data_IF_344232431024
#
_entry.id   IF_344232431024
#
_cell.length_a   1.000
_cell.length_b   1.000
_cell.length_c   1.000
_cell.angle_alpha   90.00
_cell.angle_beta   90.00
_cell.angle_gamma   90.00
#
_symmetry.space_group_name_H-M   'P 1'
#
loop_
_entity.id
_entity.type
_entity.pdbx_description
1 polymer ?
#
# COMPACT_ATOMS: atom_id res chain seq x y z
N UNK A 1 2.11 -71.27 25.80
CA UNK A 1 1.80 -70.75 27.19
C UNK A 1 2.44 -69.60 27.21
N UNK A 2 1.52 -68.63 27.94
CA UNK A 2 1.57 -67.06 27.96
C UNK A 2 2.78 -66.23 28.84
N UNK A 3 2.85 -65.03 28.48
CA UNK A 3 3.61 -63.94 29.10
C UNK A 3 3.40 -63.09 28.49
N UNK A 4 2.58 -61.89 29.21
CA UNK A 4 2.40 -60.52 28.94
C UNK A 4 3.23 -60.14 29.10
N UNK A 5 3.63 -58.81 28.18
CA UNK A 5 3.73 -57.24 29.07
C UNK A 5 2.72 -56.13 28.00
N UNK A 6 2.41 -56.43 28.76
CA UNK A 6 1.17 -54.20 28.58
C UNK A 6 2.17 -53.38 29.18
N UNK A 7 3.01 -52.59 28.16
CA UNK A 7 3.67 -51.31 28.88
C UNK A 7 2.96 -50.43 28.70
N UNK A 8 1.93 -49.91 29.49
CA UNK A 8 0.99 -48.92 29.38
C UNK A 8 2.12 -47.47 29.84
N UNK A 9 2.82 -46.70 29.00
CA UNK A 9 3.11 -44.98 29.33
C UNK A 9 1.97 -44.17 29.12
N UNK A 10 1.97 -42.91 29.50
CA UNK A 10 0.74 -42.15 29.59
C UNK A 10 0.50 -41.39 28.64
N UNK A 11 -0.49 -41.28 27.96
CA UNK A 11 -1.40 -40.58 27.03
C UNK A 11 -1.47 -39.21 28.11
N UNK A 12 -0.37 -38.54 28.21
CA UNK A 12 -0.67 -37.30 29.54
C UNK A 12 0.20 -35.81 28.50
N UNK A 13 0.65 -35.98 27.12
CA UNK A 13 1.42 -35.02 26.45
C UNK A 13 1.16 -34.19 25.50
N UNK A 14 -0.22 -34.63 25.07
CA UNK A 14 -0.72 -33.78 24.04
C UNK A 14 -1.66 -32.63 24.37
N UNK A 15 -2.24 -32.54 25.57
CA UNK A 15 -3.01 -31.59 25.56
C UNK A 15 -2.27 -29.64 26.11
N UNK A 16 -0.97 -29.89 26.62
CA UNK A 16 -0.21 -28.71 26.77
C UNK A 16 0.36 -27.97 25.50
N UNK A 17 0.32 -28.87 23.92
CA UNK A 17 0.91 -28.54 23.25
C UNK A 17 -0.38 -27.12 22.12
N UNK A 18 -1.59 -28.19 22.70
CA UNK A 18 -2.66 -27.65 21.33
C UNK A 18 -3.61 -25.84 22.05
N UNK A 19 -2.89 -25.52 23.13
CA UNK A 19 -3.39 -24.36 24.42
C UNK A 19 -2.79 -23.33 24.00
N UNK A 20 -1.17 -23.50 23.28
CA UNK A 20 -0.27 -22.94 23.16
C UNK A 20 -0.62 -22.03 21.90
N UNK A 21 -1.27 -22.64 21.03
CA UNK A 21 -1.77 -21.89 20.08
C UNK A 21 -2.88 -21.19 19.68
N UNK A 22 -3.40 -21.28 20.73
CA UNK A 22 -5.16 -21.60 20.88
C UNK A 22 -5.22 -19.72 21.38
N UNK A 23 -4.97 -19.25 21.80
CA UNK A 23 -4.99 -18.03 22.37
C UNK A 23 -4.00 -16.81 21.35
N UNK A 24 -2.95 -17.48 20.65
CA UNK A 24 -2.57 -16.42 19.43
C UNK A 24 -3.16 -16.43 18.25
N UNK A 25 -4.09 -17.69 17.91
CA UNK A 25 -4.88 -17.18 16.47
C UNK A 25 -5.84 -16.92 17.32
N UNK A 26 -7.05 -17.07 18.06
CA UNK A 26 -7.77 -16.05 18.91
C UNK A 26 -7.63 -14.83 18.51
N UNK A 27 -6.50 -14.16 19.20
CA UNK A 27 -5.96 -12.86 18.77
C UNK A 27 -5.97 -12.62 17.51
N UNK A 28 -4.82 -13.06 16.92
CA UNK A 28 -4.87 -12.66 15.08
C UNK A 28 -6.36 -12.94 14.68
N UNK A 29 -7.10 -13.55 15.11
CA UNK A 29 -8.79 -13.85 14.13
C UNK A 29 -9.30 -12.33 14.87
N UNK A 30 -9.29 -12.41 16.26
CA UNK A 30 -9.83 -10.98 16.69
C UNK A 30 -9.32 -9.63 15.97
N UNK A 31 -8.28 -9.47 15.90
CA UNK A 31 -7.60 -8.02 15.45
C UNK A 31 -7.86 -8.64 13.83
N UNK A 32 -7.70 -9.64 13.27
CA UNK A 32 -8.20 -9.52 11.71
C UNK A 32 -9.83 -8.92 11.42
N UNK A 33 -10.80 -9.30 12.47
CA UNK A 33 -12.18 -9.25 12.55
C UNK A 33 -12.35 -7.73 12.55
N UNK A 34 -11.60 -7.44 13.70
CA UNK A 34 -11.50 -5.57 14.23
C UNK A 34 -10.41 -4.51 13.70
N UNK A 35 -9.64 -5.26 12.82
CA UNK A 35 -8.92 -4.33 12.00
C UNK A 35 -9.01 -2.97 11.55
N UNK A 36 -10.31 -2.75 10.73
CA UNK A 36 -10.92 -1.72 10.68
C UNK A 36 -10.86 -0.50 12.17
N UNK A 37 -10.98 -1.13 13.39
CA UNK A 37 -11.37 -0.52 14.86
C UNK A 37 -9.95 -0.23 15.18
N UNK A 38 -9.10 -0.68 14.97
CA UNK A 38 -7.45 -1.05 15.63
C UNK A 38 -6.48 -0.01 14.53
N UNK A 39 -6.78 0.12 12.97
CA UNK A 39 -6.14 0.57 11.95
C UNK A 39 -6.15 2.31 12.62
N UNK A 40 -5.22 2.67 13.30
CA UNK A 40 -4.76 4.18 13.31
C UNK A 40 -4.93 5.10 11.93
N UNK A 41 -5.24 4.54 10.54
CA UNK A 41 -4.99 5.06 9.87
C UNK A 41 -6.19 5.39 8.97
N UNK A 42 -7.33 4.72 9.77
CA UNK A 42 -9.17 4.98 9.27
C UNK A 42 -9.29 5.24 8.05
N UNK A 43 -10.25 4.50 7.52
CA UNK A 43 -10.48 3.96 6.19
C UNK A 43 -11.06 5.54 5.54
N UNK A 44 -11.06 6.42 4.81
CA UNK A 44 -11.97 7.52 4.46
C UNK A 44 -13.31 6.79 4.71
N UNK A 45 -14.46 8.17 4.64
CA UNK A 45 -15.74 7.92 5.15
C UNK A 45 -16.64 7.95 3.97
N UNK A 46 -17.05 7.44 3.36
CA UNK A 46 -17.86 7.70 2.21
C UNK A 46 -18.95 8.31 2.21
N UNK A 47 -19.30 9.94 1.69
CA UNK A 47 -20.33 10.54 1.89
C UNK A 47 -21.43 9.58 0.83
N UNK A 48 -22.63 9.74 1.31
CA UNK A 48 -23.59 9.18 0.84
C UNK A 48 -24.45 9.89 -0.06
N UNK A 49 -25.03 11.42 0.24
CA UNK A 49 -25.06 12.43 -0.56
C UNK A 49 -23.79 13.28 -1.07
N UNK A 50 -24.20 13.53 -2.23
CA UNK A 50 -22.80 14.55 -2.85
C UNK A 50 -23.73 15.80 -3.21
N UNK A 51 -22.98 16.82 -3.15
CA UNK A 51 -23.11 17.97 -3.50
C UNK A 51 -23.65 18.03 -4.97
N UNK A 52 -24.41 18.80 -5.44
CA UNK A 52 -24.19 19.25 -7.19
C UNK A 52 -22.87 19.77 -7.59
N UNK A 53 -22.39 20.28 -7.23
CA UNK A 53 -21.27 20.76 -7.23
C UNK A 53 -20.05 20.86 -6.38
N UNK A 54 -18.55 20.85 -7.25
CA UNK A 54 -17.29 21.38 -5.97
C UNK A 54 -16.44 22.05 -6.50
N UNK A 55 -16.01 22.78 -6.14
CA UNK A 55 -14.51 23.89 -6.49
C UNK A 55 -13.73 22.63 -6.89
N UNK A 56 -13.63 21.18 -6.70
CA UNK A 56 -12.05 20.51 -7.29
C UNK A 56 -12.97 19.34 -7.29
N UNK A 57 -12.58 18.74 -8.21
CA UNK A 57 -13.15 17.10 -8.45
C UNK A 57 -11.43 16.42 -8.60
N UNK A 58 -11.22 15.34 -8.27
CA UNK A 58 -10.01 14.53 -7.94
C UNK A 58 -10.06 13.54 -9.05
N UNK A 59 -9.80 13.10 -9.63
CA UNK A 59 -9.92 11.44 -10.09
C UNK A 59 -8.93 10.65 -9.95
N UNK A 60 -8.77 9.82 -9.16
CA UNK A 60 -7.70 9.08 -8.75
C UNK A 60 -7.33 9.34 -7.49
N UNK A 61 -7.66 8.00 -6.87
CA UNK A 61 -7.31 8.28 -5.00
C UNK A 61 -5.77 7.93 -5.51
N UNK A 62 -5.00 7.91 -5.86
CA UNK A 62 -3.80 7.35 -5.84
C UNK A 62 -3.14 8.18 -5.39
N UNK A 63 -1.14 7.99 -4.78
CA UNK A 63 -0.17 8.33 -5.18
C UNK A 63 -0.14 10.60 -5.07
N UNK A 64 -0.41 10.39 -5.91
CA UNK A 64 -0.45 12.23 -5.54
C UNK A 64 -1.99 12.70 -5.46
N UNK A 65 -2.93 11.69 -6.16
CA UNK A 65 -4.47 12.15 -6.11
C UNK A 65 -4.92 12.27 -4.56
N UNK A 66 -4.53 11.96 -3.75
CA UNK A 66 -4.81 11.36 -2.62
C UNK A 66 -3.78 13.26 -1.63
N UNK A 67 -2.85 13.57 -2.07
CA UNK A 67 -2.26 14.32 -1.97
C UNK A 67 -3.01 15.40 -2.12
N UNK A 68 -3.12 15.93 -3.57
CA UNK A 68 -4.00 16.79 -3.91
C UNK A 68 -4.98 17.09 -3.09
N UNK A 69 -6.20 16.05 -2.92
CA UNK A 69 -7.23 16.16 -2.33
C UNK A 69 -6.56 16.89 -0.85
N UNK A 70 -5.82 15.64 -0.19
CA UNK A 70 -5.42 16.52 1.55
C UNK A 70 -5.04 18.24 1.56
N UNK A 71 -4.30 18.44 0.85
CA UNK A 71 -3.81 20.32 0.82
C UNK A 71 -4.90 20.54 0.26
N UNK A 72 -5.64 20.40 -0.64
CA UNK A 72 -6.62 21.39 -0.88
C UNK A 72 -7.89 21.30 0.06
N UNK A 73 -8.50 20.26 0.85
CA UNK A 73 -9.22 20.16 2.06
C UNK A 73 -8.47 21.11 3.42
N UNK A 74 -7.65 21.16 3.06
CA UNK A 74 -7.04 22.26 4.67
C UNK A 74 -7.65 23.63 4.04
N UNK A 75 -8.03 24.11 3.31
CA UNK A 75 -9.08 25.29 3.48
C UNK A 75 -10.49 25.05 3.45
N UNK A 76 -11.15 25.31 4.38
CA UNK A 76 -12.72 24.72 4.62
C UNK A 76 -13.31 25.48 3.99
N UNK A 77 -12.83 26.40 3.61
CA UNK A 77 -13.65 27.07 2.18
C UNK A 77 -13.86 26.47 0.68
N UNK A 78 -12.58 25.37 0.49
CA UNK A 78 -13.42 24.51 -0.67
C UNK A 78 -14.21 23.53 -0.28
N UNK A 79 -14.73 22.75 -1.13
CA UNK A 79 -15.44 21.99 -1.35
C UNK A 79 -14.73 20.97 -2.69
N UNK A 80 -14.40 19.22 -2.22
CA UNK A 80 -13.14 18.61 -2.77
C UNK A 80 -14.15 17.39 -3.25
N UNK A 81 -14.02 16.81 -4.21
CA UNK A 81 -14.75 15.66 -4.85
C UNK A 81 -13.64 14.50 -5.02
N UNK A 82 -13.26 13.58 -4.17
CA UNK A 82 -12.57 12.21 -4.33
C UNK A 82 -12.84 11.06 -5.08
N UNK A 83 -12.66 10.99 -6.22
CA UNK A 83 -13.04 9.76 -6.77
C UNK A 83 -12.13 8.77 -7.16
N UNK A 84 -12.40 7.35 -6.83
CA UNK A 84 -11.27 5.99 -7.14
C UNK A 84 -12.11 5.21 -7.32
N UNK A 85 -11.44 4.22 -8.62
CA UNK A 85 -12.28 3.04 -8.93
C UNK A 85 -11.90 1.87 -8.45
N UNK A 86 -10.85 1.65 -7.74
CA UNK A 86 -10.63 0.75 -6.68
C UNK A 86 -11.55 0.92 -4.92
N UNK A 87 -11.73 -0.02 -4.82
CA UNK A 87 -12.22 0.03 -2.83
C UNK A 87 -10.82 -0.07 -2.51
N UNK A 88 -11.49 -0.05 -0.98
CA UNK A 88 -10.04 -0.07 0.32
C UNK A 88 -9.00 -0.99 0.03
N UNK A 89 -7.56 -0.77 0.98
CA UNK A 89 -7.02 -1.07 1.61
C UNK A 89 -7.36 -2.51 2.26
N UNK A 90 -6.27 -3.29 2.43
CA UNK A 90 -6.62 -4.58 3.45
C UNK A 90 -5.57 -5.16 4.42
N UNK A 91 -5.69 -6.01 5.37
CA UNK A 91 -4.84 -6.10 5.94
C UNK A 91 -3.11 -7.05 5.17
N UNK A 92 -3.67 -7.00 4.07
CA UNK A 92 -2.79 -7.89 3.17
C UNK A 92 -1.85 -7.23 2.69
N UNK A 93 -2.00 -5.73 2.40
CA UNK A 93 -1.34 -4.22 1.77
C UNK A 93 -0.31 -3.77 2.89
N UNK A 94 -0.99 -3.90 3.79
CA UNK A 94 -0.41 -3.19 5.29
C UNK A 94 1.17 -4.30 5.75
N UNK A 95 1.29 -5.44 4.82
CA UNK A 95 2.22 -6.42 5.30
C UNK A 95 3.67 -5.71 4.18
N UNK A 96 4.71 -5.32 4.36
CA UNK A 96 5.85 -5.11 3.63
C UNK A 96 6.57 -6.29 2.27
N UNK A 97 6.65 -6.76 3.25
CA UNK A 97 6.86 -8.48 2.67
C UNK A 97 5.66 -8.99 1.17
N UNK A 98 4.33 -8.74 1.62
CA UNK A 98 3.84 -8.94 0.95
C UNK A 98 2.85 -8.43 -0.66
N UNK A 99 4.27 -7.29 -0.38
CA UNK A 99 3.76 -6.42 -1.66
C UNK A 99 3.78 -7.25 -3.30
N UNK A 100 4.69 -8.37 -3.18
CA UNK A 100 4.43 -8.85 -4.53
C UNK A 100 3.09 -10.01 -5.00
N UNK A 101 2.41 -10.41 -3.66
CA UNK A 101 1.12 -10.73 -3.61
C UNK A 101 0.36 -10.02 -3.89
N UNK A 102 -0.01 -8.67 -4.17
CA UNK A 102 -0.84 -8.11 -4.22
C UNK A 102 -0.91 -7.47 -5.83
N UNK A 103 0.17 -8.26 -6.31
CA UNK A 103 0.34 -8.05 -8.17
C UNK A 103 -0.76 -9.08 -8.73
N UNK A 104 -1.50 -8.64 -9.74
CA UNK A 104 -2.75 -9.50 -10.05
C UNK A 104 -3.84 -9.61 -9.08
N UNK A 105 -4.03 -9.43 -8.64
CA UNK A 105 -5.19 -9.49 -7.12
C UNK A 105 -5.92 -8.36 -8.02
N UNK A 106 -6.99 -8.30 -7.28
CA UNK A 106 -7.98 -7.40 -7.38
C UNK A 106 -7.98 -6.01 -7.23
N UNK A 107 -6.54 -5.91 -6.63
CA UNK A 107 -6.00 -4.09 -6.05
C UNK A 107 -5.46 -3.93 -7.25
N UNK A 108 -4.99 -4.79 -8.36
CA UNK A 108 -4.01 -4.38 -9.57
C UNK A 108 -5.34 -4.52 -10.61
N UNK A 109 -4.52 -3.28 -11.51
CA UNK A 109 -5.40 -3.12 -12.85
C UNK A 109 -5.15 -4.29 -13.63
N UNK A 110 -4.28 -4.69 -13.54
CA UNK A 110 -3.83 -6.37 -14.35
C UNK A 110 -3.30 -5.76 -16.09
N UNK A 111 -2.60 -4.68 -16.00
CA UNK A 111 -2.72 -4.17 -17.31
C UNK A 111 -1.04 -5.31 -17.84
N UNK A 112 -1.31 -5.04 -19.08
CA UNK A 112 0.14 -5.88 -20.11
C UNK A 112 0.35 -4.74 -21.25
N UNK A 113 1.52 -4.68 -21.12
CA UNK A 113 2.35 -4.11 -22.07
C UNK A 113 1.99 -4.38 -23.54
N UNK A 114 2.50 -3.90 -24.55
CA UNK A 114 1.82 -4.47 -26.01
C UNK A 114 3.51 -5.21 -26.10
N UNK A 115 3.03 -6.07 -27.41
CA UNK A 115 4.08 -7.28 -27.80
C UNK A 115 5.18 -6.61 -27.42
N UNK A 116 6.15 -7.14 -26.75
CA UNK A 116 8.32 -6.68 -26.92
C UNK A 116 8.52 -7.69 -28.12
N UNK A 117 9.59 -7.37 -28.99
CA UNK A 117 10.29 -8.00 -29.55
C UNK A 117 11.64 -8.13 -28.90
N UNK A 118 12.25 -7.67 -27.87
CA UNK A 118 13.36 -7.50 -27.42
C UNK A 118 13.21 -7.70 -25.56
N UNK A 119 12.10 -7.63 -25.25
CA UNK A 119 11.66 -7.66 -24.08
C UNK A 119 11.01 -8.60 -23.77
N UNK A 120 10.78 -9.33 -22.33
CA UNK A 120 9.27 -10.14 -22.15
C UNK A 120 9.23 -11.56 -22.58
N UNK A 121 10.40 -12.11 -23.80
CA UNK A 121 10.48 -13.08 -24.40
C UNK A 121 9.85 -14.57 -23.98
N UNK A 122 10.00 -14.79 -22.53
CA UNK A 122 9.55 -15.31 -21.74
C UNK A 122 7.99 -15.56 -21.32
N UNK A 123 7.95 -14.57 -21.41
CA UNK A 123 5.95 -14.28 -21.10
C UNK A 123 4.84 -14.47 -22.29
N UNK A 124 4.26 -14.71 -21.72
CA UNK A 124 3.12 -15.39 -22.49
C UNK A 124 2.68 -14.35 -23.64
N UNK A 125 2.72 -14.07 -25.20
CA UNK A 125 2.04 -13.21 -25.84
C UNK A 125 3.79 -12.02 -26.41
N UNK A 126 5.14 -12.55 -25.36
CA UNK A 126 5.83 -11.36 -24.92
C UNK A 126 5.35 -10.30 -24.44
N UNK A 127 4.71 -9.88 -23.78
CA UNK A 127 3.67 -8.69 -22.62
C UNK A 127 4.37 -9.08 -21.73
N UNK A 128 4.65 -7.36 -20.73
CA UNK A 128 4.86 -7.71 -19.58
C UNK A 128 3.88 -7.55 -18.48
N UNK A 129 3.92 -8.13 -17.94
CA UNK A 129 2.78 -7.50 -16.37
C UNK A 129 3.04 -6.24 -16.31
N UNK A 130 2.36 -5.19 -16.09
CA UNK A 130 2.16 -3.94 -15.70
C UNK A 130 1.73 -3.10 -14.66
N UNK A 131 1.75 -4.09 -13.17
CA UNK A 131 0.88 -3.52 -12.03
C UNK A 131 0.96 -2.24 -11.95
N UNK A 132 -1.04 -1.35 -11.34
CA UNK A 132 -1.10 -0.59 -11.24
C UNK A 132 -1.98 -0.64 -10.03
N UNK A 133 -1.94 0.27 -8.87
CA UNK A 133 -2.94 0.07 -8.46
C UNK A 133 -4.21 0.43 -8.51
N UNK A 134 -5.40 -0.19 -8.20
CA UNK A 134 -7.01 -0.24 -8.44
C UNK A 134 -7.63 -0.17 -6.53
N UNK A 135 -7.18 0.91 -5.66
CA UNK A 135 -7.40 1.10 -4.97
C UNK A 135 -7.32 2.22 -4.27
N UNK A 136 -8.05 2.97 -3.06
CA UNK A 136 -7.16 4.16 -2.22
C UNK A 136 -5.94 3.75 -1.81
N UNK A 137 -5.47 5.09 -1.86
CA UNK A 137 -3.63 5.05 -2.02
C UNK A 137 -3.12 4.66 -3.79
N UNK A 138 -3.72 4.29 -4.51
CA UNK A 138 -3.54 3.94 -5.84
C UNK A 138 -2.10 2.60 -5.52
N UNK A 139 -1.10 2.74 -6.62
CA UNK A 139 -0.07 2.25 -6.27
C UNK A 139 1.37 2.24 -5.35
N UNK A 140 1.48 3.45 -4.28
CA UNK A 140 1.67 3.28 -3.15
C UNK A 140 1.35 2.26 -2.06
N UNK A 141 0.04 1.58 -2.21
CA UNK A 141 -0.05 0.17 -1.41
C UNK A 141 0.30 -1.02 -1.84
N UNK A 142 0.73 -1.17 -3.21
CA UNK A 142 1.46 -2.41 -3.52
C UNK A 142 2.69 -2.44 -4.37
N UNK A 143 3.28 -0.93 -4.10
CA UNK A 143 4.65 -1.28 -4.34
C UNK A 143 5.59 -1.53 -3.38
N UNK A 144 6.79 -1.72 -3.55
CA UNK A 144 7.93 -2.21 -2.96
C UNK A 144 8.59 -1.42 -1.37
N UNK A 145 8.20 -0.39 -1.27
CA UNK A 145 8.42 0.82 -0.16
C UNK A 145 9.24 1.62 -0.22
N UNK A 146 10.29 1.73 -1.46
CA UNK A 146 11.47 1.92 -1.17
C UNK A 146 11.07 3.34 -1.81
N UNK A 147 12.25 4.20 -0.74
CA UNK A 147 12.13 5.59 -0.71
C UNK A 147 13.37 5.88 -1.20
N UNK A 148 13.04 7.05 -2.21
CA UNK A 148 14.52 7.04 -3.05
C UNK A 148 14.11 8.84 -3.75
N UNK A 149 14.66 9.83 -3.44
CA UNK A 149 14.41 11.32 -4.11
C UNK A 149 14.81 11.48 -4.99
N UNK A 150 15.64 10.46 -6.02
CA UNK A 150 16.38 10.87 -7.06
C UNK A 150 17.35 11.09 -7.53
N UNK A 151 17.95 11.80 -8.31
CA UNK A 151 19.60 12.08 -8.84
C UNK A 151 18.97 13.94 -9.26
N UNK A 152 19.84 14.36 -8.03
CA UNK A 152 19.64 16.41 -8.26
C UNK A 152 19.80 16.62 -9.95
N UNK A 153 20.53 15.76 -10.80
CA UNK A 153 20.69 16.54 -12.68
C UNK A 153 19.20 15.99 -13.36
N UNK A 154 18.78 15.31 -12.62
CA UNK A 154 17.18 14.85 -13.56
C UNK A 154 16.30 16.05 -12.97
N UNK A 155 16.15 16.58 -12.25
CA UNK A 155 15.41 17.79 -11.73
C UNK A 155 16.08 19.15 -12.33
N UNK A 156 16.92 19.14 -12.67
CA UNK A 156 17.88 20.24 -13.04
C UNK A 156 17.98 20.12 -14.45
N UNK A 157 17.04 18.93 -15.04
CA UNK A 157 17.49 19.09 -16.89
C UNK A 157 16.02 18.93 -16.92
N UNK A 158 14.88 18.36 -15.75
CA UNK A 158 13.64 19.26 -16.17
C UNK A 158 13.63 20.70 -16.25
N UNK A 159 13.99 21.22 -15.25
CA UNK A 159 14.21 22.99 -15.32
C UNK A 159 14.46 23.52 -16.32
N UNK A 160 15.67 22.95 -16.81
CA UNK A 160 16.30 23.33 -17.96
C UNK A 160 15.55 23.79 -19.60
N UNK A 161 14.81 22.04 -19.47
CA UNK A 161 14.05 21.83 -20.30
C UNK A 161 12.39 23.14 -20.63
N UNK A 162 13.30 23.85 -19.97
CA UNK A 162 11.60 25.18 -19.76
C UNK A 162 10.54 24.83 -18.66
N UNK A 163 10.99 23.64 -17.48
CA UNK A 163 9.87 23.75 -16.64
C UNK A 163 10.46 24.53 -15.32
N UNK A 164 9.85 25.94 -15.06
CA UNK A 164 10.77 26.61 -13.92
C UNK A 164 10.07 26.01 -12.77
N UNK A 165 11.24 25.93 -11.82
CA UNK A 165 10.87 25.63 -10.33
C UNK A 165 10.29 23.99 -10.44
N UNK A 166 10.61 23.28 -11.18
CA UNK A 166 11.02 22.30 -11.53
C UNK A 166 12.60 21.56 -10.89
N UNK A 167 13.32 22.69 -11.28
CA UNK A 167 14.77 22.15 -10.33
C UNK A 167 14.71 21.94 -8.89
N UNK A 168 16.26 20.98 -9.25
CA UNK A 168 16.32 20.39 -7.30
C UNK A 168 15.96 21.26 -6.24
N UNK A 169 16.45 22.19 -5.96
CA UNK A 169 16.87 23.03 -4.93
C UNK A 169 14.94 23.34 -4.50
N UNK A 170 14.16 23.60 -5.57
CA UNK A 170 13.00 23.68 -5.12
C UNK A 170 12.36 22.39 -4.92
N UNK A 171 12.11 21.21 -5.99
CA UNK A 171 11.55 19.92 -5.44
C UNK A 171 11.69 19.43 -3.80
N UNK A 172 13.24 19.70 -3.70
CA UNK A 172 14.15 18.94 -2.42
C UNK A 172 12.53 19.70 -1.29
N UNK A 173 12.54 20.79 -1.20
CA UNK A 173 11.71 21.48 -0.43
C UNK A 173 10.55 20.51 -0.19
N UNK A 174 10.20 20.01 -1.07
CA UNK A 174 8.50 19.38 -1.37
C UNK A 174 8.74 17.98 -0.80
N UNK A 175 9.90 17.70 -0.83
CA UNK A 175 10.50 16.11 -0.60
C UNK A 175 10.57 15.79 0.89
N UNK A 176 11.06 16.83 1.50
CA UNK A 176 11.58 17.49 2.79
C UNK A 176 9.53 17.37 3.94
N UNK A 177 9.05 18.05 3.09
CA UNK A 177 7.82 18.44 3.14
C UNK A 177 7.20 16.97 4.04
N UNK A 178 6.61 16.27 2.41
CA UNK A 178 5.98 15.07 2.53
C UNK A 178 6.94 14.40 3.16
N UNK A 179 8.26 13.89 3.98
CA UNK A 179 8.72 13.11 4.79
C UNK A 179 8.41 13.33 6.40
N UNK A 180 8.08 12.09 7.26
CA UNK A 180 7.81 12.23 8.58
C UNK A 180 9.42 10.85 8.90
N UNK A 181 10.62 10.99 8.75
CA UNK A 181 11.74 10.20 8.87
C UNK A 181 11.48 10.80 10.58
N UNK A 182 10.84 9.13 11.64
CA UNK A 182 10.85 9.31 13.06
C UNK A 182 12.57 8.59 13.27
N UNK A 183 13.27 7.91 12.34
CA UNK A 183 14.46 7.57 12.68
C UNK A 183 15.61 8.60 13.36
N UNK A 184 15.72 8.48 14.33
CA UNK A 184 16.59 9.53 15.08
C UNK A 184 18.03 9.95 14.63
N UNK A 185 18.80 8.54 14.09
CA UNK A 185 19.62 8.56 13.49
C UNK A 185 19.85 8.91 11.95
N UNK A 186 19.00 9.19 11.11
CA UNK A 186 18.58 8.94 10.02
C UNK A 186 18.38 10.62 9.57
N UNK A 187 17.50 11.09 10.48
CA UNK A 187 16.70 12.32 10.41
C UNK A 187 17.50 13.60 10.99
N UNK A 188 18.59 13.43 11.14
CA UNK A 188 20.02 14.00 11.94
C UNK A 188 20.48 14.90 10.29
N UNK A 189 20.33 14.33 9.10
CA UNK A 189 21.02 14.60 7.97
C UNK A 189 20.59 15.16 7.02
#
# INVERSE_FOLDING_TARGET
MASLLLSTAPLASSVFTASLWFMPALLAAIAYYKYDEIDPESRPIDRKELFAEYDFIIVGAGSAGAVVANRLSEDPAFSVLLLEAGGDETEISDVPALAGYLQLSKMDWIYKTEPQESACLAMAGRRCNWPRGKVMGGSSVLNYMLYVRGNRRDYDQWEALGNPGWGFNTVLHYFKKSEDNRNPYIAKN
#
